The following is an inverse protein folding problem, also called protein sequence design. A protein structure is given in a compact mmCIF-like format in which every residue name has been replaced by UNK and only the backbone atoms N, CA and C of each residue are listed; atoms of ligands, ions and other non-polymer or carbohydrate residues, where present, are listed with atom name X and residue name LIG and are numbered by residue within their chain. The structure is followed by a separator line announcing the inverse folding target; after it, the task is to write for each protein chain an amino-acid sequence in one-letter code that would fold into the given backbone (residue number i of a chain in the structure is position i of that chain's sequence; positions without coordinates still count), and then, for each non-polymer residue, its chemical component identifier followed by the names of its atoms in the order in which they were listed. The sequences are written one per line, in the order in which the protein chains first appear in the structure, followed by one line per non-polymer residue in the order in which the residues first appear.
data_IF_513474445937
#
_entry.id   IF_513474445937
#
_cell.length_a   1.000
_cell.length_b   1.000
_cell.length_c   1.000
_cell.angle_alpha   90.00
_cell.angle_beta   90.00
_cell.angle_gamma   90.00
#
_symmetry.space_group_name_H-M   'P 1'
#
loop_
_entity.id
_entity.type
_entity.pdbx_description
1 polymer ?
#
# COMPACT_ATOMS: atom_id res chain seq x y z
N UNK A 1 10.11 -28.87 29.51
CA UNK A 1 8.87 -27.95 29.21
C UNK A 1 9.56 -26.69 28.80
N UNK A 2 9.85 -26.20 27.59
CA UNK A 2 10.64 -25.12 27.33
C UNK A 2 10.06 -23.89 26.94
N UNK A 3 10.12 -22.67 27.67
CA UNK A 3 9.27 -21.16 27.45
C UNK A 3 9.15 -21.22 26.81
N UNK A 4 7.78 -20.92 26.13
CA UNK A 4 7.20 -19.83 25.32
C UNK A 4 7.95 -18.42 25.62
N UNK A 5 9.21 -17.92 25.11
CA UNK A 5 9.12 -16.36 25.34
C UNK A 5 8.62 -15.69 24.10
N UNK A 6 7.35 -14.90 24.39
CA UNK A 6 6.61 -14.27 23.52
C UNK A 6 7.49 -13.59 23.36
N UNK A 7 8.55 -13.33 22.46
CA UNK A 7 8.99 -11.54 21.76
C UNK A 7 7.97 -10.63 21.41
N UNK A 8 7.24 -10.37 22.35
CA UNK A 8 6.78 -9.01 22.14
C UNK A 8 7.10 -7.80 20.98
N UNK A 9 7.13 -8.26 19.64
CA UNK A 9 7.73 -7.59 18.84
C UNK A 9 7.59 -5.85 18.90
N UNK A 10 7.90 -4.89 19.61
CA UNK A 10 7.77 -3.39 19.24
C UNK A 10 7.43 -3.12 17.58
N UNK A 11 5.88 -2.66 18.13
CA UNK A 11 5.55 -2.54 16.60
C UNK A 11 5.87 -0.97 16.63
N UNK A 12 6.93 -0.39 16.07
CA UNK A 12 7.32 1.06 15.59
C UNK A 12 6.33 1.51 14.99
N UNK A 13 5.41 1.67 14.96
CA UNK A 13 4.76 2.96 14.47
C UNK A 13 4.66 4.31 14.04
N UNK A 14 5.41 4.36 12.83
CA UNK A 14 5.64 5.85 12.41
C UNK A 14 4.36 6.48 11.91
N UNK A 15 4.08 7.77 12.20
CA UNK A 15 3.02 8.43 11.66
C UNK A 15 3.77 9.31 10.20
N UNK A 16 2.71 9.07 9.26
CA UNK A 16 3.16 9.21 7.86
C UNK A 16 2.25 10.58 7.56
N UNK A 17 3.06 11.70 7.27
CA UNK A 17 2.23 12.59 6.56
C UNK A 17 1.65 12.69 5.27
N UNK A 18 0.34 13.39 4.62
CA UNK A 18 -0.08 13.10 3.83
C UNK A 18 0.45 12.98 2.58
N UNK A 19 1.52 14.72 2.40
CA UNK A 19 2.39 14.49 1.24
C UNK A 19 3.36 12.99 0.96
N UNK A 20 3.53 12.63 2.06
CA UNK A 20 4.59 11.73 2.04
C UNK A 20 3.62 10.33 2.08
N UNK A 21 2.83 9.94 1.97
CA UNK A 21 1.72 8.85 1.45
C UNK A 21 1.22 9.01 0.27
N UNK A 22 1.20 10.34 -0.27
CA UNK A 22 0.65 10.40 -1.67
C UNK A 22 1.82 10.25 -2.51
N UNK A 23 3.34 10.47 -1.87
CA UNK A 23 4.53 9.56 -2.72
C UNK A 23 4.98 8.66 -2.50
N UNK A 24 4.59 7.85 -1.78
CA UNK A 24 4.67 6.42 -1.36
C UNK A 24 3.96 5.81 -2.34
N UNK A 25 2.33 5.91 -2.37
CA UNK A 25 1.37 5.49 -3.54
C UNK A 25 1.96 5.37 -5.07
N UNK A 26 2.67 7.06 -4.81
CA UNK A 26 2.72 7.00 -6.57
C UNK A 26 4.18 6.37 -6.95
N UNK A 27 4.77 6.67 -5.84
CA UNK A 27 6.25 5.24 -6.38
C UNK A 27 5.88 4.27 -6.31
N UNK A 28 5.29 3.51 -5.54
CA UNK A 28 4.49 1.97 -5.89
C UNK A 28 3.83 1.73 -6.80
N UNK A 29 2.74 2.44 -7.25
CA UNK A 29 1.77 2.70 -8.74
C UNK A 29 2.64 2.22 -10.12
N UNK A 30 4.03 3.67 -10.04
CA UNK A 30 5.05 3.43 -10.94
C UNK A 30 5.74 2.24 -11.01
N UNK A 31 6.00 1.63 -9.70
CA UNK A 31 7.05 0.69 -10.11
C UNK A 31 6.45 -0.59 -9.98
N UNK A 32 5.11 -1.14 -9.98
CA UNK A 32 4.54 -2.16 -9.82
C UNK A 32 3.60 -2.42 -11.26
N UNK A 33 2.64 -1.02 -11.49
CA UNK A 33 1.65 -1.03 -12.54
C UNK A 33 1.94 -0.25 -13.31
N UNK A 34 3.33 0.47 -13.42
CA UNK A 34 3.50 1.64 -14.43
C UNK A 34 2.68 2.87 -15.04
N UNK A 35 2.20 3.04 -13.63
CA UNK A 35 1.13 4.43 -13.99
C UNK A 35 0.95 4.92 -12.43
N UNK A 36 0.60 6.48 -12.64
CA UNK A 36 0.48 7.42 -11.67
C UNK A 36 -0.14 7.19 -10.69
N UNK A 37 0.09 7.53 -9.55
CA UNK A 37 -1.07 7.42 -8.00
C UNK A 37 -2.27 7.45 -8.38
N UNK A 38 -2.52 8.56 -9.46
CA UNK A 38 -4.21 9.45 -9.68
C UNK A 38 -4.69 8.47 -10.43
N UNK A 39 -4.10 7.90 -11.45
CA UNK A 39 -4.47 6.82 -12.69
C UNK A 39 -4.82 5.59 -11.83
N UNK A 40 -4.45 5.34 -10.62
CA UNK A 40 -4.36 4.15 -10.44
C UNK A 40 -5.46 4.16 -9.52
N UNK A 41 -6.24 5.08 -8.71
CA UNK A 41 -6.84 5.85 -7.59
C UNK A 41 -7.98 5.94 -8.29
N UNK A 42 -7.81 6.59 -9.90
CA UNK A 42 -9.15 6.50 -10.45
C UNK A 42 -9.94 5.13 -11.05
N UNK A 43 -8.77 4.31 -11.39
CA UNK A 43 -8.73 3.36 -12.06
C UNK A 43 -9.62 2.12 -11.06
N UNK A 44 -8.95 2.21 -9.64
CA UNK A 44 -9.61 1.41 -8.78
C UNK A 44 -10.65 2.01 -8.23
N UNK A 45 -11.39 3.07 -8.28
CA UNK A 45 -12.59 3.41 -7.92
C UNK A 45 -13.79 2.87 -8.78
N UNK A 46 -13.14 2.79 -10.40
CA UNK A 46 -13.62 2.81 -11.46
C UNK A 46 -13.99 0.86 -11.53
N UNK A 47 -13.13 0.31 -10.69
CA UNK A 47 -12.95 -0.90 -10.84
C UNK A 47 -12.37 -1.67 -12.16
N UNK A 48 -11.46 -0.88 -12.90
CA UNK A 48 -10.74 -1.23 -13.77
C UNK A 48 -9.82 -2.37 -14.33
N UNK A 49 -9.30 -2.87 -13.16
CA UNK A 49 -8.56 -3.60 -12.75
C UNK A 49 -9.06 -5.23 -13.23
N UNK A 50 -8.67 -5.73 -14.55
CA UNK A 50 -8.90 -7.50 -15.01
C UNK A 50 -8.42 -8.25 -13.31
N UNK A 51 -7.50 -8.21 -12.78
CA UNK A 51 -7.21 -8.84 -11.68
C UNK A 51 -6.77 -8.11 -10.12
N UNK A 52 -7.63 -8.15 -9.77
CA UNK A 52 -7.39 -6.87 -8.90
C UNK A 52 -6.99 -7.53 -7.03
N UNK A 53 -7.06 -8.59 -7.48
CA UNK A 53 -6.52 -9.64 -6.29
C UNK A 53 -5.04 -10.21 -6.88
N UNK A 54 -4.40 -9.60 -7.74
CA UNK A 54 -2.80 -9.68 -8.20
C UNK A 54 -2.20 -8.72 -7.05
N UNK A 55 -1.10 -9.34 -6.83
CA UNK A 55 0.10 -9.37 -5.29
C UNK A 55 0.31 -8.13 -5.86
N UNK A 56 0.51 -7.47 -7.20
CA UNK A 56 1.15 -6.33 -7.74
C UNK A 56 -0.13 -5.21 -7.21
N UNK A 57 -1.37 -5.36 -7.66
CA UNK A 57 -2.35 -4.23 -7.55
C UNK A 57 -2.83 -3.82 -5.65
N UNK A 58 -2.69 -5.44 -5.22
CA UNK A 58 -2.58 -5.24 -3.45
C UNK A 58 -1.93 -4.45 -3.03
N UNK A 59 -0.43 -4.73 -3.45
CA UNK A 59 0.53 -3.83 -3.09
C UNK A 59 0.21 -1.98 -2.97
N UNK A 60 0.01 -1.94 -4.16
CA UNK A 60 -0.71 -0.32 -4.20
C UNK A 60 -1.94 -0.01 -3.71
N UNK A 61 -2.72 -0.58 -3.46
CA UNK A 61 -4.04 -0.41 -2.75
C UNK A 61 -3.88 -0.91 -1.22
N UNK A 62 -3.20 -1.34 -0.55
CA UNK A 62 -2.65 -1.41 0.64
C UNK A 62 -2.11 0.10 0.98
N UNK A 63 -1.58 1.53 0.24
CA UNK A 63 -1.32 2.62 0.29
C UNK A 63 -2.40 3.61 0.36
N UNK A 64 -4.13 3.15 -0.21
CA UNK A 64 -4.82 4.10 -0.79
C UNK A 64 -5.26 4.83 0.65
N UNK A 65 -5.12 4.12 1.99
CA UNK A 65 -5.33 5.06 2.96
C UNK A 65 -4.76 6.11 3.44
N UNK A 66 -3.13 6.10 2.95
CA UNK A 66 -2.37 7.54 3.25
C UNK A 66 -2.11 7.95 2.13
N UNK A 67 -2.62 7.78 1.17
CA UNK A 67 -2.65 8.66 -0.22
C UNK A 67 -3.40 9.52 -1.16
N UNK A 68 -4.65 9.45 -0.12
CA UNK A 68 -6.31 9.79 -0.27
C UNK A 68 -6.36 11.13 0.09
#
# INVERSE_FOLDING_TARGET
MTDLKTEEQACDIEEVSLDEGRRMLDDAARQHLNMSAEDFIEAWDEGRFTDPDSLRVQQVAALLPFGR
#
